data_IF_841566793888
#
_entry.id   IF_841566793888
#
_cell.length_a   1.000
_cell.length_b   1.000
_cell.length_c   1.000
_cell.angle_alpha   90.00
_cell.angle_beta   90.00
_cell.angle_gamma   90.00
#
_symmetry.space_group_name_H-M   'P 1'
#
loop_
_entity.id
_entity.type
_entity.pdbx_description
1 polymer ?
#
# COMPACT_ATOMS: atom_id res chain seq x y z
N UNK A 1 -3.89 21.64 7.02
CA UNK A 1 -3.38 20.03 5.47
C UNK A 1 -2.95 20.62 4.02
N UNK A 2 -3.00 21.79 3.33
CA UNK A 2 -2.99 22.29 2.53
C UNK A 2 -1.53 22.56 2.15
N UNK A 3 -0.44 22.81 2.95
CA UNK A 3 0.74 23.53 3.15
C UNK A 3 1.80 22.09 2.95
N UNK A 4 1.12 20.93 3.52
CA UNK A 4 2.43 19.81 2.89
C UNK A 4 1.95 19.53 1.38
N UNK A 5 1.10 19.49 0.49
CA UNK A 5 0.78 19.64 -0.27
C UNK A 5 1.77 20.35 -1.15
N UNK A 6 1.36 21.68 -0.81
CA UNK A 6 2.13 22.54 -2.19
C UNK A 6 3.45 22.31 -1.56
N UNK A 7 3.97 22.08 -0.46
CA UNK A 7 5.99 21.78 -0.41
C UNK A 7 5.91 20.84 -1.26
N UNK A 8 5.39 19.49 -1.08
CA UNK A 8 5.64 18.89 -2.12
C UNK A 8 5.49 18.87 -3.31
N UNK A 9 4.71 19.48 -4.21
CA UNK A 9 4.73 19.92 -5.62
C UNK A 9 5.66 20.27 -6.02
N UNK A 10 6.28 21.62 -4.56
CA UNK A 10 7.32 22.27 -5.00
C UNK A 10 8.64 21.81 -5.59
N UNK A 11 8.51 20.34 -4.36
CA UNK A 11 10.10 19.77 -4.61
C UNK A 11 9.85 19.03 -5.42
N UNK A 12 8.66 18.50 -5.73
CA UNK A 12 8.80 17.27 -7.08
C UNK A 12 8.64 17.63 -9.12
N UNK A 13 8.36 19.41 -8.39
CA UNK A 13 8.19 19.92 -9.78
C UNK A 13 10.06 19.98 -10.48
N UNK A 14 10.87 19.59 -10.26
CA UNK A 14 12.28 19.70 -10.46
C UNK A 14 12.67 18.18 -11.38
N UNK A 15 11.60 17.01 -10.80
CA UNK A 15 12.02 16.11 -11.34
C UNK A 15 10.75 15.89 -12.32
N UNK A 16 9.18 16.71 -12.06
CA UNK A 16 8.21 16.77 -13.06
C UNK A 16 8.90 16.67 -14.08
N UNK A 17 8.50 15.59 -15.43
CA UNK A 17 8.22 15.67 -16.29
C UNK A 17 7.12 15.92 -17.09
N UNK A 18 6.51 17.15 -17.31
CA UNK A 18 5.31 17.54 -18.12
C UNK A 18 4.75 17.32 -19.16
N UNK A 19 5.70 16.54 -20.46
CA UNK A 19 5.45 15.64 -21.47
C UNK A 19 5.32 14.29 -21.42
N UNK A 20 5.27 13.69 -20.06
CA UNK A 20 4.30 12.75 -19.96
C UNK A 20 3.45 12.43 -19.63
N UNK A 21 2.38 13.69 -19.22
CA UNK A 21 1.46 13.73 -19.50
C UNK A 21 0.56 13.99 -20.62
N UNK A 22 1.00 13.97 -21.52
CA UNK A 22 0.91 14.47 -23.49
C UNK A 22 0.32 13.07 -23.61
N UNK A 23 0.98 11.77 -23.30
CA UNK A 23 0.99 10.66 -23.54
C UNK A 23 0.35 9.50 -22.85
N UNK A 24 -0.72 9.95 -21.47
CA UNK A 24 -1.22 9.34 -21.18
C UNK A 24 -2.36 8.72 -22.02
N UNK A 25 -2.10 7.55 -22.23
CA UNK A 25 -3.34 6.80 -23.41
C UNK A 25 -4.57 6.29 -21.55
N UNK A 26 -5.55 5.71 -22.41
CA UNK A 26 -7.14 5.16 -21.61
C UNK A 26 -6.40 4.05 -20.56
N UNK A 27 -5.91 3.07 -21.06
CA UNK A 27 -5.58 2.68 -19.56
C UNK A 27 -5.08 3.34 -18.78
N UNK A 28 -3.98 4.34 -18.72
CA UNK A 28 -3.25 4.99 -17.63
C UNK A 28 -4.25 6.25 -16.93
N UNK A 29 -5.38 6.49 -17.31
CA UNK A 29 -6.10 6.86 -16.93
C UNK A 29 -7.23 6.47 -15.97
N UNK A 30 -7.54 4.90 -16.87
CA UNK A 30 -7.92 4.08 -15.76
C UNK A 30 -7.54 3.46 -14.83
N UNK A 31 -5.98 3.52 -14.73
CA UNK A 31 -5.06 3.16 -13.95
C UNK A 31 -5.46 4.26 -12.69
N UNK A 32 -5.18 5.12 -13.26
CA UNK A 32 -5.26 6.51 -12.20
C UNK A 32 -6.59 6.61 -10.98
N UNK A 33 -7.85 6.33 -12.01
CA UNK A 33 -9.13 6.68 -11.38
C UNK A 33 -8.76 5.54 -10.51
N UNK A 34 -8.74 4.15 -11.14
CA UNK A 34 -8.51 3.00 -9.74
C UNK A 34 -8.11 3.42 -8.53
N UNK A 35 -6.72 3.92 -8.63
CA UNK A 35 -5.67 4.31 -7.82
C UNK A 35 -6.25 4.95 -6.82
N UNK A 36 -7.02 6.27 -7.52
CA UNK A 36 -7.70 7.48 -6.66
C UNK A 36 -9.04 6.73 -5.86
N UNK A 37 -10.01 6.20 -6.35
CA UNK A 37 -10.75 5.19 -5.55
C UNK A 37 -10.36 4.27 -5.09
N UNK A 38 -9.52 3.64 -5.15
CA UNK A 38 -9.08 2.30 -4.04
C UNK A 38 -8.51 2.95 -3.11
N UNK A 39 -7.60 4.08 -3.15
CA UNK A 39 -7.21 5.24 -2.06
C UNK A 39 -8.12 5.85 -0.98
N UNK A 40 -9.25 6.14 -1.41
CA UNK A 40 -10.57 6.60 -1.06
C UNK A 40 -10.84 6.05 -0.29
N UNK A 41 -11.03 4.67 -0.75
CA UNK A 41 -11.93 3.55 -0.09
C UNK A 41 -11.23 2.90 0.92
N UNK A 42 -10.03 2.69 0.88
CA UNK A 42 -9.13 2.43 1.75
C UNK A 42 -8.85 3.35 3.08
N UNK A 43 -8.70 5.01 2.95
CA UNK A 43 -8.87 5.55 3.84
C UNK A 43 -10.37 5.73 4.74
N UNK A 44 -11.34 5.62 3.85
CA UNK A 44 -12.61 5.27 4.79
C UNK A 44 -12.72 4.48 5.65
N UNK A 45 -12.06 2.70 5.01
CA UNK A 45 -12.42 1.67 6.43
C UNK A 45 -10.86 2.17 7.02
N UNK A 46 -10.27 2.46 6.70
CA UNK A 46 -9.17 2.64 7.98
C UNK A 46 -9.18 4.19 8.93
N UNK A 47 -10.25 4.69 8.44
CA UNK A 47 -10.58 6.04 9.64
C UNK A 47 -11.89 4.75 10.37
N UNK A 48 -12.75 3.93 10.10
CA UNK A 48 -13.99 3.40 10.73
C UNK A 48 -12.91 2.32 11.29
N UNK A 49 -12.16 1.50 10.81
CA UNK A 49 -11.19 0.83 11.64
C UNK A 49 -10.49 1.26 12.95
N UNK A 50 -10.34 2.65 12.94
CA UNK A 50 -9.38 3.40 13.78
C UNK A 50 -10.57 3.87 14.93
N UNK A 51 -12.17 4.18 14.37
CA UNK A 51 -13.18 4.07 15.50
C UNK A 51 -13.58 3.30 16.18
N UNK A 52 -13.86 1.97 15.75
CA UNK A 52 -13.98 0.34 16.32
C UNK A 52 -12.86 -0.52 17.06
N UNK A 53 -11.87 -0.29 16.74
CA UNK A 53 -10.37 -1.28 17.08
C UNK A 53 -9.34 -0.04 17.68
N UNK A 54 -8.62 -0.35 18.53
CA UNK A 54 -8.02 -0.03 18.94
C UNK A 54 -6.48 0.08 18.21
N UNK A 55 -5.30 1.28 18.80
CA UNK A 55 -4.85 1.79 16.99
C UNK A 55 -3.67 0.71 17.11
N UNK A 56 -3.34 0.05 18.25
CA UNK A 56 -2.47 -1.20 17.74
C UNK A 56 -2.51 -2.10 17.19
N UNK A 57 -4.32 -2.32 17.03
CA UNK A 57 -4.38 -3.67 16.19
C UNK A 57 -4.38 -2.86 14.60
N UNK A 58 -4.89 -1.67 14.39
CA UNK A 58 -5.13 -1.38 13.40
C UNK A 58 -3.69 -1.15 12.47
N UNK A 59 -2.48 -0.67 13.79
CA UNK A 59 -0.91 -0.83 13.28
C UNK A 59 -0.47 -2.27 12.52
N UNK A 60 -1.07 -3.09 13.92
CA UNK A 60 -0.96 -4.24 13.28
C UNK A 60 -1.04 -4.95 12.05
N UNK A 61 -1.87 -4.74 11.35
CA UNK A 61 -2.88 -4.48 10.08
C UNK A 61 -1.84 -3.73 8.94
N UNK A 62 -1.62 -2.45 9.00
CA UNK A 62 -1.10 -1.85 7.96
C UNK A 62 0.47 -2.14 7.99
N UNK A 63 1.42 -3.32 9.21
CA UNK A 63 2.24 -3.74 8.89
C UNK A 63 2.28 -4.73 7.73
N UNK A 64 1.20 -5.75 7.53
CA UNK A 64 0.63 -6.51 6.92
C UNK A 64 0.20 -5.96 4.86
N UNK A 65 0.17 -4.54 5.32
CA UNK A 65 0.41 -4.19 3.62
C UNK A 65 1.21 -4.40 2.98
N UNK A 66 2.65 -4.31 2.68
CA UNK A 66 3.52 -4.56 1.84
C UNK A 66 3.27 -6.07 1.72
N UNK A 67 2.96 -6.85 2.37
CA UNK A 67 2.96 -8.19 1.91
C UNK A 67 1.62 -8.65 1.29
N UNK A 68 0.62 -7.57 1.46
CA UNK A 68 -1.21 -7.47 0.70
C UNK A 68 -0.07 -7.48 -1.04
N UNK A 69 0.25 -6.18 -1.18
CA UNK A 69 0.88 -5.73 -2.21
C UNK A 69 1.59 -6.65 -3.22
N UNK A 70 2.40 -7.04 -2.57
CA UNK A 70 3.30 -7.95 -2.86
C UNK A 70 2.85 -9.58 -3.51
N UNK A 71 1.50 -10.07 -2.97
CA UNK A 71 0.46 -10.93 -3.18
C UNK A 71 -0.40 -10.27 -4.38
N UNK A 72 -0.81 -9.35 -4.75
CA UNK A 72 -0.91 -8.89 -5.34
C UNK A 72 -0.55 -8.56 -6.51
N UNK A 73 0.68 -8.38 -6.77
CA UNK A 73 1.69 -8.16 -7.51
C UNK A 73 1.88 -9.96 -8.40
N UNK A 74 2.14 -10.75 -7.19
CA UNK A 74 2.26 -11.84 -8.06
C UNK A 74 1.07 -12.25 -8.89
N UNK A 75 -0.16 -12.07 -8.12
CA UNK A 75 -1.31 -12.55 -9.06
C UNK A 75 -1.60 -11.84 -10.15
N UNK A 76 -1.84 -10.45 -10.19
CA UNK A 76 -1.32 -9.49 -11.40
C UNK A 76 -0.51 -10.08 -12.54
N UNK A 77 0.81 -10.02 -11.88
CA UNK A 77 1.61 -11.33 -13.25
C UNK A 77 1.19 -12.42 -13.79
N UNK A 78 0.60 -13.05 -12.80
CA UNK A 78 0.17 -14.46 -13.32
C UNK A 78 -1.22 -14.35 -14.03
N UNK A 79 -2.04 -13.27 -13.52
CA UNK A 79 -3.33 -12.93 -14.74
C UNK A 79 -3.06 -12.27 -16.42
N UNK A 80 -2.06 -11.34 -16.28
CA UNK A 80 -1.44 -10.35 -17.46
C UNK A 80 0.05 -10.55 -17.96
N UNK A 81 0.66 -12.00 -18.30
CA UNK A 81 1.58 -12.04 -18.55
C UNK A 81 2.82 -11.44 -19.55
N UNK A 82 3.39 -10.55 -19.03
CA UNK A 82 4.16 -10.18 -20.21
C UNK A 82 4.19 -8.44 -20.05
N UNK A 83 2.50 -7.82 -19.20
CA UNK A 83 2.21 -6.98 -19.19
C UNK A 83 2.98 -6.03 -17.45
N UNK A 84 2.95 -6.68 -16.90
CA UNK A 84 3.21 -6.56 -15.64
C UNK A 84 5.20 -7.03 -14.86
N UNK A 85 6.47 -6.25 -15.13
CA UNK A 85 7.41 -6.87 -14.71
C UNK A 85 7.38 -8.00 -13.44
N UNK A 86 7.72 -9.16 -13.26
CA UNK A 86 7.79 -10.00 -12.18
C UNK A 86 8.69 -9.26 -11.42
N UNK A 87 8.45 -8.65 -10.13
CA UNK A 87 9.04 -8.40 -9.05
C UNK A 87 9.90 -9.27 -8.09
N UNK A 88 10.95 -8.89 -8.48
CA UNK A 88 12.11 -10.05 -8.17
C UNK A 88 12.46 -9.82 -6.55
N UNK A 89 11.81 -10.39 -5.39
CA UNK A 89 12.22 -10.55 -4.26
C UNK A 89 13.51 -10.98 -4.40
N UNK A 90 14.59 -9.87 -3.05
CA UNK A 90 15.53 -10.27 -3.01
C UNK A 90 15.81 -11.46 -2.09
N UNK A 91 16.75 -11.48 -0.92
CA UNK A 91 16.74 -12.21 -0.11
C UNK A 91 16.62 -11.14 1.18
N UNK A 92 17.15 -9.97 1.13
CA UNK A 92 16.49 -8.93 2.08
C UNK A 92 15.09 -9.15 2.30
N UNK A 93 14.07 -8.95 1.49
CA UNK A 93 12.82 -8.89 0.85
C UNK A 93 12.62 -10.19 1.60
N UNK A 94 13.00 -11.68 1.43
CA UNK A 94 12.37 -12.79 2.24
C UNK A 94 12.54 -12.63 3.72
N UNK A 95 13.47 -11.93 3.97
CA UNK A 95 14.00 -12.13 5.59
C UNK A 95 12.76 -10.86 6.01
N UNK A 96 12.52 -9.85 5.46
CA UNK A 96 11.71 -8.72 5.80
C UNK A 96 10.07 -9.38 5.64
N UNK A 97 9.84 -10.50 5.16
CA UNK A 97 8.78 -11.07 4.49
C UNK A 97 8.49 -11.59 6.15
N UNK A 98 9.46 -12.79 6.55
CA UNK A 98 9.43 -13.30 7.67
C UNK A 98 9.02 -12.81 8.89
N UNK A 99 9.84 -11.32 8.78
CA UNK A 99 9.91 -10.94 10.41
C UNK A 99 8.50 -10.02 9.91
N UNK A 100 7.96 -9.43 9.08
CA UNK A 100 6.74 -8.82 9.06
C UNK A 100 5.74 -9.82 9.47
N UNK A 101 5.39 -10.96 9.04
CA UNK A 101 4.43 -11.99 9.23
C UNK A 101 4.80 -12.38 10.79
N UNK A 102 5.41 -12.43 11.60
CA UNK A 102 6.23 -12.75 12.43
C UNK A 102 5.66 -11.85 13.75
N UNK A 103 6.11 -11.00 13.84
CA UNK A 103 5.93 -9.38 14.47
C UNK A 103 4.18 -9.41 13.95
N UNK A 104 3.44 -9.65 13.26
CA UNK A 104 1.92 -9.70 12.84
C UNK A 104 1.37 -10.66 13.95
N UNK A 105 1.72 -11.95 13.72
CA UNK A 105 1.08 -13.16 14.52
C UNK A 105 1.37 -13.13 15.96
N UNK A 106 2.19 -12.10 16.87
CA UNK A 106 2.43 -12.02 17.79
C UNK A 106 2.04 -10.99 18.23
N UNK A 107 1.52 -9.51 17.51
CA UNK A 107 0.78 -8.84 17.80
C UNK A 107 -0.84 -9.19 17.75
N UNK A 108 -1.22 -10.17 17.02
CA UNK A 108 -2.47 -10.74 17.20
C UNK A 108 -2.95 -11.64 18.22
N UNK A 109 -1.44 -12.24 19.29
CA UNK A 109 -2.00 -13.07 20.30
C UNK A 109 -1.63 -12.71 21.39
N UNK A 110 -0.36 -11.26 21.32
CA UNK A 110 -1.15 -10.53 22.79
C UNK A 110 -2.21 -9.77 23.14
N UNK A 111 -3.07 -9.59 21.89
CA UNK A 111 -4.47 -8.76 22.08
C UNK A 111 -5.53 -9.71 22.56
N UNK A 112 -4.75 -11.16 22.76
CA UNK A 112 -6.00 -12.01 24.22
C UNK A 112 -5.92 -12.00 25.17
N UNK A 113 -5.03 -11.60 25.74
CA UNK A 113 -4.40 -11.24 27.35
C UNK A 113 -5.25 -10.16 28.17
N UNK A 114 -6.29 -9.73 27.55
CA UNK A 114 -7.31 -8.61 28.42
C UNK A 114 -8.66 -9.40 28.54
N UNK A 115 -8.89 -10.35 28.81
CA UNK A 115 -10.13 -10.78 29.38
C UNK A 115 -10.09 -11.69 30.34
N UNK A 116 -10.01 -11.01 31.45
CA UNK A 116 -9.78 -11.47 33.12
C UNK A 116 -10.53 -10.35 34.01
#
# INVERSE_FOLDING_TARGET
MGFIYVVAAIALIPTATPTALAHIDGWHWLAIAYCSFNTLGAYGCFAEALNHWEASRVSAILALTPMSTLAFGAALALAFPGQVPVEQIGWLGAAGAVLVVSGSMIASLGVRGKKG
#
